data_IF_855338848003
#
_entry.id   IF_855338848003
#
_cell.length_a   1.000
_cell.length_b   1.000
_cell.length_c   1.000
_cell.angle_alpha   90.00
_cell.angle_beta   90.00
_cell.angle_gamma   90.00
#
_symmetry.space_group_name_H-M   'P 1'
#
loop_
_entity.id
_entity.type
_entity.pdbx_description
1 polymer ?
#
# COMPACT_ATOMS: atom_id res chain seq x y z
N UNK A 1 30.63 12.68 18.12
CA UNK A 1 30.11 12.71 18.12
C UNK A 1 29.91 12.71 17.42
N UNK A 2 29.62 12.63 17.27
CA UNK A 2 29.14 13.03 17.13
C UNK A 2 28.34 12.66 16.38
N UNK A 3 28.09 12.72 16.58
CA UNK A 3 27.70 12.59 15.72
C UNK A 3 26.74 12.54 15.29
N UNK A 4 26.32 12.58 15.89
CA UNK A 4 26.05 12.10 15.24
C UNK A 4 24.93 12.28 15.08
N UNK A 5 24.84 12.27 15.49
CA UNK A 5 24.15 12.42 14.84
C UNK A 5 23.02 12.49 14.55
N UNK A 6 23.91 12.73 13.72
CA UNK A 6 23.20 12.88 13.22
C UNK A 6 22.05 11.97 12.69
N UNK A 7 21.67 11.20 12.84
CA UNK A 7 21.24 10.63 12.65
C UNK A 7 20.26 10.77 12.83
N UNK A 8 18.99 11.97 11.84
CA UNK A 8 17.99 11.99 12.24
C UNK A 8 16.78 11.20 11.97
N UNK A 9 16.84 11.30 12.85
CA UNK A 9 15.04 10.23 12.61
C UNK A 9 15.42 8.47 13.00
N UNK A 10 16.48 8.39 13.39
CA UNK A 10 16.65 7.17 13.28
C UNK A 10 17.25 6.79 15.22
N UNK A 11 16.88 6.13 15.67
CA UNK A 11 16.96 6.00 17.26
C UNK A 11 16.81 4.57 17.46
N UNK A 12 18.23 3.60 17.68
CA UNK A 12 17.79 2.39 17.96
C UNK A 12 18.47 1.74 16.82
N UNK A 13 18.25 0.44 16.94
CA UNK A 13 19.46 -0.28 15.85
C UNK A 13 19.08 -0.26 14.71
N UNK A 14 19.80 -0.27 13.66
CA UNK A 14 19.54 -0.73 12.21
C UNK A 14 18.69 -1.83 11.91
N UNK A 15 17.90 -1.44 10.78
CA UNK A 15 16.95 -2.44 10.40
C UNK A 15 17.45 -3.88 10.06
N UNK A 16 16.52 -4.66 10.90
CA UNK A 16 16.89 -6.27 9.88
C UNK A 16 16.55 -6.41 8.99
N UNK A 17 16.90 -7.77 8.39
CA UNK A 17 17.16 -7.99 6.99
C UNK A 17 15.44 -8.16 6.92
N UNK A 18 14.68 -8.72 7.61
CA UNK A 18 13.57 -8.79 7.46
C UNK A 18 12.49 -7.55 7.27
N UNK A 19 12.77 -6.58 7.99
CA UNK A 19 12.37 -5.27 8.08
C UNK A 19 12.59 -4.70 6.48
N UNK A 20 13.66 -4.94 6.18
CA UNK A 20 14.47 -3.76 5.13
C UNK A 20 14.00 -4.70 3.86
N UNK A 21 13.06 -5.90 3.92
CA UNK A 21 12.23 -6.84 2.93
C UNK A 21 11.01 -6.20 3.02
N UNK A 22 10.60 -5.99 3.95
CA UNK A 22 8.90 -5.20 3.94
C UNK A 22 8.78 -3.98 3.27
N UNK A 23 9.86 -3.26 3.75
CA UNK A 23 10.18 -1.82 3.19
C UNK A 23 10.06 -2.40 1.85
N UNK A 24 10.94 -2.85 1.23
CA UNK A 24 11.25 -2.72 -0.40
C UNK A 24 9.87 -3.67 -1.14
N UNK A 25 9.24 -4.26 -0.60
CA UNK A 25 7.74 -5.10 -0.52
C UNK A 25 7.17 -3.55 -0.96
N UNK A 26 7.10 -3.24 0.03
CA UNK A 26 6.04 -2.17 -0.10
C UNK A 26 5.91 -1.21 -0.90
N UNK A 27 7.56 -0.86 -1.37
CA UNK A 27 7.48 0.18 -2.29
C UNK A 27 7.42 -0.38 -3.49
N UNK A 28 7.48 -1.67 -4.12
CA UNK A 28 7.30 -2.77 -5.31
C UNK A 28 5.84 -2.38 -5.83
N UNK A 29 4.98 -2.32 -4.01
CA UNK A 29 3.43 -2.67 -4.31
C UNK A 29 3.26 -1.08 -4.94
N UNK A 30 3.68 -0.47 -4.11
CA UNK A 30 3.39 1.28 -4.86
C UNK A 30 3.38 1.37 -5.98
N UNK A 31 4.96 0.75 -6.43
CA UNK A 31 5.17 1.31 -7.89
C UNK A 31 4.51 0.25 -8.96
N UNK A 32 3.75 -1.01 -8.69
CA UNK A 32 3.21 -1.82 -9.25
C UNK A 32 1.53 -1.04 -9.57
N UNK A 33 1.35 -0.31 -8.34
CA UNK A 33 -0.23 0.36 -8.29
C UNK A 33 -0.26 1.35 -9.32
N UNK A 34 1.03 2.14 -9.43
CA UNK A 34 1.22 3.14 -9.70
C UNK A 34 1.32 3.53 -11.47
N UNK A 35 2.24 2.09 -11.83
CA UNK A 35 1.69 1.53 -12.59
C UNK A 35 0.91 1.40 -13.56
N UNK A 36 0.08 0.62 -12.99
CA UNK A 36 -0.85 -0.08 -13.08
C UNK A 36 -2.72 0.48 -13.05
N UNK A 37 -2.09 1.88 -12.53
CA UNK A 37 -3.51 2.18 -11.82
C UNK A 37 -4.89 2.68 -13.29
N UNK A 38 -4.07 3.17 -14.40
CA UNK A 38 -5.71 3.11 -15.33
C UNK A 38 -6.24 1.65 -15.43
N UNK A 39 -5.80 0.98 -15.64
CA UNK A 39 -5.76 -0.33 -16.36
C UNK A 39 -6.83 -1.03 -14.79
N UNK A 40 -6.36 -0.81 -13.91
CA UNK A 40 -6.98 -1.66 -12.17
C UNK A 40 -7.87 -0.89 -12.11
N UNK A 41 -7.94 0.60 -12.18
CA UNK A 41 -8.70 1.64 -12.33
C UNK A 41 -10.67 0.69 -13.31
N UNK A 42 -10.11 0.43 -14.66
CA UNK A 42 -11.17 -0.14 -15.69
C UNK A 42 -11.15 -1.51 -15.27
N UNK A 43 -10.91 -2.31 -14.59
CA UNK A 43 -11.28 -3.63 -14.56
C UNK A 43 -12.13 -3.28 -12.93
N UNK A 44 -11.41 -2.67 -12.11
CA UNK A 44 -12.37 -2.24 -11.01
C UNK A 44 -12.72 -1.01 -10.99
N UNK A 45 -13.60 -0.56 -11.48
CA UNK A 45 -14.08 0.93 -11.07
C UNK A 45 -14.89 1.05 -9.76
N UNK A 46 -14.68 2.09 -9.55
CA UNK A 46 -15.16 2.23 -7.84
C UNK A 46 -15.23 1.42 -6.97
N UNK A 47 -13.91 0.62 -6.32
CA UNK A 47 -13.83 0.21 -5.60
C UNK A 47 -12.35 -0.02 -4.93
N UNK A 48 -12.85 -0.34 -3.68
CA UNK A 48 -11.40 -1.01 -3.02
C UNK A 48 -10.43 -1.78 -4.01
N UNK A 49 -8.90 -1.84 -3.48
CA UNK A 49 -8.19 -2.86 -4.13
C UNK A 49 -7.56 -2.80 -2.49
N UNK A 50 -6.44 -4.26 -2.24
CA UNK A 50 -5.50 -4.55 -1.74
C UNK A 50 -4.50 -5.18 -2.43
N UNK A 51 -3.07 -4.72 -2.59
CA UNK A 51 -2.22 -5.22 -3.46
C UNK A 51 -1.17 -5.92 -2.42
N UNK A 52 -0.51 -6.99 -2.84
CA UNK A 52 0.73 -7.45 -2.18
C UNK A 52 1.16 -8.43 -3.28
N UNK A 53 2.42 -8.24 -3.05
CA UNK A 53 3.73 -8.71 -4.29
C UNK A 53 3.04 -8.68 -5.86
N UNK A 54 2.31 -7.68 -5.35
CA UNK A 54 2.15 -7.42 -7.56
C UNK A 54 0.84 -7.87 -7.66
N UNK A 55 0.14 -8.11 -6.86
CA UNK A 55 -1.21 -8.78 -7.08
C UNK A 55 -2.19 -8.11 -6.40
N UNK A 56 -3.17 -7.97 -6.73
CA UNK A 56 -4.57 -7.61 -6.16
C UNK A 56 -5.23 -8.55 -5.53
N UNK A 57 -4.90 -8.81 -4.49
CA UNK A 57 -5.32 -9.69 -3.34
C UNK A 57 -6.55 -9.97 -2.60
N UNK A 58 -7.32 -8.44 -2.55
CA UNK A 58 -8.68 -8.00 -2.20
C UNK A 58 -9.37 -7.14 -2.92
N UNK A 59 -10.89 -7.29 -3.49
CA UNK A 59 -11.50 -6.28 -3.58
C UNK A 59 -12.82 -5.90 -3.35
N UNK A 60 -13.26 -4.79 -3.12
CA UNK A 60 -14.47 -4.95 -2.54
C UNK A 60 -15.15 -2.84 -2.59
N UNK A 61 -16.48 -2.94 -2.26
CA UNK A 61 -17.17 -1.36 -2.59
C UNK A 61 -17.18 -1.07 -1.56
N UNK A 62 -17.46 -1.56 -0.36
CA UNK A 62 -17.63 -0.54 1.31
C UNK A 62 -16.37 -0.99 1.65
N UNK A 63 -15.95 0.52 2.57
CA UNK A 63 -14.55 0.10 3.23
C UNK A 63 -14.46 -0.25 4.35
N UNK A 64 -15.68 -0.16 5.09
CA UNK A 64 -15.85 -1.13 6.41
C UNK A 64 -15.69 -2.31 6.41
N UNK A 65 -16.74 -3.33 5.17
CA UNK A 65 -16.60 -4.84 4.90
C UNK A 65 -15.38 -5.04 4.57
N UNK A 66 -14.70 -4.05 3.21
CA UNK A 66 -13.01 -4.35 3.39
C UNK A 66 -12.51 -4.54 4.09
N UNK A 67 -12.44 -3.76 5.06
CA UNK A 67 -11.53 -3.84 6.18
C UNK A 67 -11.68 -5.01 7.14
N UNK A 68 -12.94 -5.03 7.43
CA UNK A 68 -12.63 -6.03 8.02
C UNK A 68 -12.25 -7.76 7.08
N UNK A 69 -12.88 -7.83 5.80
CA UNK A 69 -12.17 -8.63 5.20
C UNK A 69 -10.77 -8.89 5.73
N UNK A 70 -9.82 -7.73 5.06
CA UNK A 70 -8.44 -7.89 4.96
C UNK A 70 -8.25 -8.42 6.92
N UNK A 71 -9.20 -7.94 7.66
CA UNK A 71 -8.30 -8.31 9.09
C UNK A 71 -8.74 -9.83 9.13
N UNK A 72 -9.87 -10.59 9.07
CA UNK A 72 -10.32 -12.03 8.68
C UNK A 72 -9.22 -12.61 8.00
N UNK A 73 -8.49 -12.14 6.76
CA UNK A 73 -7.56 -13.10 6.38
C UNK A 73 -6.27 -12.87 6.64
N UNK A 74 -6.08 -11.52 7.57
CA UNK A 74 -4.98 -11.52 8.10
C UNK A 74 -3.65 -10.72 7.31
N UNK A 75 -4.98 -10.23 6.02
CA UNK A 75 -3.98 -9.19 5.32
C UNK A 75 -3.42 -7.79 6.15
N UNK A 76 -4.14 -7.71 6.92
CA UNK A 76 -3.07 -6.54 8.04
C UNK A 76 -2.18 -6.41 8.09
N UNK A 77 -1.62 -7.98 8.86
CA UNK A 77 -0.32 -8.10 8.94
C UNK A 77 0.45 -8.41 8.03
N UNK A 78 0.06 -8.44 6.77
CA UNK A 78 0.96 -8.76 5.26
C UNK A 78 1.53 -7.88 5.09
N UNK A 79 0.86 -6.58 5.41
CA UNK A 79 1.77 -4.95 4.61
C UNK A 79 1.05 -5.03 3.86
N UNK A 80 -0.20 -5.26 3.10
CA UNK A 80 -0.84 -5.27 1.94
C UNK A 80 -1.18 -3.45 1.69
N UNK A 81 -1.04 -2.88 0.53
CA UNK A 81 -1.65 -1.60 0.15
C UNK A 81 -2.64 -1.86 -0.29
N UNK A 82 -3.75 -0.43 0.26
CA UNK A 82 -4.96 -0.54 0.23
C UNK A 82 -5.07 0.90 -0.77
N UNK A 83 -6.16 0.90 -2.03
CA UNK A 83 -6.47 2.05 -2.35
C UNK A 83 -7.49 1.96 -3.11
N UNK A 84 -7.98 3.05 -3.25
CA UNK A 84 -9.64 2.87 -4.15
C UNK A 84 -9.39 3.63 -5.41
N UNK A 85 -10.27 2.99 -5.97
CA UNK A 85 -9.88 3.20 -7.96
C UNK A 85 -11.11 4.02 -8.37
N UNK A 86 -10.86 5.10 -9.14
CA UNK A 86 -11.80 6.38 -9.35
C UNK A 86 -11.33 6.36 -10.91
N UNK A 87 -11.65 5.93 -12.12
CA UNK A 87 -11.86 6.28 -13.01
C UNK A 87 -11.86 7.20 -13.43
N UNK A 88 -12.73 8.26 -12.82
CA UNK A 88 -13.01 9.35 -13.03
C UNK A 88 -12.64 10.59 -12.08
N UNK A 89 -11.12 10.72 -11.66
CA UNK A 89 -11.03 11.59 -10.48
C UNK A 89 -11.66 12.65 -10.87
N UNK A 90 -12.06 13.59 -9.43
CA UNK A 90 -12.87 15.37 -9.54
C UNK A 90 -11.39 15.53 -9.91
N UNK A 91 -11.95 16.71 -10.92
CA UNK A 91 -10.34 17.43 -11.20
C UNK A 91 -10.35 18.88 -10.25
N UNK A 92 -9.19 18.82 -10.07
CA UNK A 92 -8.73 20.00 -9.60
C UNK A 92 -9.47 21.42 -9.76
N UNK A 93 -10.38 22.03 -9.73
CA UNK A 93 -10.34 23.27 -9.98
C UNK A 93 -9.74 24.16 -9.41
N UNK A 94 -9.44 24.73 -9.60
CA UNK A 94 -8.31 26.01 -9.06
C UNK A 94 -9.32 27.27 -9.23
#
# INVERSE_FOLDING_TARGET
>A
MATSGTRLGRIGPPLTDEERRRIKQAEADEDFFDAHYEKLAQEYPYRWVAIHNGEVVLVGTDIYEFGRMLRERGLVESGVRVRYLDPEPLPLIL
#
